data_IF_528309377959
#
_entry.id   IF_528309377959
#
_cell.length_a   1.000
_cell.length_b   1.000
_cell.length_c   1.000
_cell.angle_alpha   90.00
_cell.angle_beta   90.00
_cell.angle_gamma   90.00
#
_symmetry.space_group_name_H-M   'P 1'
#
loop_
_entity.id
_entity.type
_entity.pdbx_description
1 polymer ?
#
# COMPACT_ATOMS: atom_id res chain seq x y z
N UNK A 1 -12.88 0.27 -0.11
CA UNK A 1 -12.54 -1.22 0.38
C UNK A 1 -11.80 -1.63 1.34
N UNK A 2 -10.54 -0.91 1.98
CA UNK A 2 -9.90 -1.55 3.16
C UNK A 2 -10.58 -0.99 4.61
N UNK A 3 -11.70 -0.07 4.90
CA UNK A 3 -12.58 0.27 5.90
C UNK A 3 -13.69 -0.98 5.64
N UNK A 4 -13.94 -1.51 4.66
CA UNK A 4 -15.46 -2.07 4.21
C UNK A 4 -14.97 -3.77 4.50
N UNK A 5 -13.70 -3.85 4.57
CA UNK A 5 -12.76 -5.11 4.36
C UNK A 5 -12.54 -5.39 6.11
N UNK A 6 -11.75 -4.23 7.08
CA UNK A 6 -12.41 -3.99 8.19
C UNK A 6 -13.31 -4.57 9.17
N UNK A 7 -14.39 -3.61 8.41
CA UNK A 7 -15.72 -3.79 9.21
C UNK A 7 -16.15 -5.52 9.43
N UNK A 8 -15.57 -6.38 8.01
CA UNK A 8 -16.09 -7.75 7.77
C UNK A 8 -15.01 -8.55 8.79
N UNK A 9 -13.78 -7.92 9.84
CA UNK A 9 -13.13 -9.09 10.70
C UNK A 9 -13.20 -8.10 11.67
N UNK A 10 -13.64 -7.15 12.11
CA UNK A 10 -13.84 -6.67 13.48
C UNK A 10 -15.11 -5.74 13.51
N UNK A 11 -15.37 -4.99 14.45
CA UNK A 11 -16.19 -4.06 15.67
C UNK A 11 -15.94 -3.02 15.19
N UNK A 12 -16.44 -2.46 14.12
CA UNK A 12 -16.80 -0.77 14.42
C UNK A 12 -15.90 0.05 15.51
N UNK A 13 -16.31 0.20 16.18
CA UNK A 13 -15.85 0.57 17.47
C UNK A 13 -14.03 0.09 17.67
N UNK A 14 -13.55 -1.19 17.02
CA UNK A 14 -12.25 -1.03 17.17
C UNK A 14 -11.22 -0.25 16.52
N UNK A 15 -12.16 0.06 14.69
CA UNK A 15 -11.86 0.46 13.71
C UNK A 15 -11.60 1.88 14.08
N UNK A 16 -12.61 2.54 14.43
CA UNK A 16 -13.16 4.07 15.16
C UNK A 16 -11.85 4.48 16.16
N UNK A 17 -11.54 3.86 17.09
CA UNK A 17 -10.37 3.73 17.78
C UNK A 17 -9.26 3.66 17.24
N UNK A 18 -8.71 2.61 16.63
CA UNK A 18 -7.29 2.66 15.65
C UNK A 18 -6.99 3.74 14.58
N UNK A 19 -8.50 4.11 14.38
CA UNK A 19 -7.95 5.81 13.47
C UNK A 19 -7.69 6.68 14.24
N UNK A 20 -8.66 6.97 15.25
CA UNK A 20 -8.74 8.01 16.14
C UNK A 20 -7.32 8.36 16.77
N UNK A 21 -6.48 7.20 16.89
CA UNK A 21 -4.82 6.82 17.07
C UNK A 21 -4.05 7.08 16.31
N UNK A 22 -4.58 7.15 14.77
CA UNK A 22 -3.67 7.79 14.71
C UNK A 22 -2.46 5.92 13.89
N UNK A 23 -3.11 4.93 13.82
CA UNK A 23 -2.62 3.65 13.96
C UNK A 23 -2.65 3.19 12.49
N UNK A 24 -3.64 3.57 11.90
CA UNK A 24 -3.46 3.20 10.51
C UNK A 24 -4.02 4.25 9.55
N UNK A 25 -3.24 4.64 8.75
CA UNK A 25 -3.52 5.73 7.91
C UNK A 25 -4.01 5.19 5.95
N UNK A 26 -4.66 5.25 5.83
CA UNK A 26 -4.40 5.26 4.41
C UNK A 26 -4.60 6.61 3.12
N UNK A 27 -3.38 6.12 2.61
CA UNK A 27 -3.03 7.63 1.62
C UNK A 27 -3.07 7.15 -0.39
N UNK A 28 -2.85 8.08 -0.63
CA UNK A 28 -2.49 7.60 -1.99
C UNK A 28 -0.68 7.91 -1.92
N UNK A 29 -0.39 7.35 -2.46
CA UNK A 29 1.49 7.16 -2.95
C UNK A 29 1.66 8.53 -3.11
N UNK A 30 1.32 9.52 -3.64
CA UNK A 30 1.59 11.03 -3.93
C UNK A 30 2.15 11.43 -3.24
N UNK A 31 1.59 11.09 -1.45
CA UNK A 31 1.48 12.24 -0.15
C UNK A 31 2.48 11.52 0.75
N UNK A 32 3.27 10.20 0.29
CA UNK A 32 4.68 9.83 0.35
C UNK A 32 5.93 10.53 0.22
N UNK A 33 5.66 11.19 -0.60
CA UNK A 33 7.09 12.08 -1.16
C UNK A 33 7.62 13.14 -0.34
N UNK A 34 8.70 12.83 0.15
CA UNK A 34 9.41 13.21 0.90
C UNK A 34 9.03 13.13 2.45
N UNK A 35 8.04 11.88 2.58
CA UNK A 35 8.23 11.69 4.18
C UNK A 35 9.47 10.65 4.62
N UNK A 36 9.58 10.25 5.43
CA UNK A 36 10.09 9.14 5.80
C UNK A 36 9.09 8.26 6.72
N UNK A 37 9.17 7.08 6.78
CA UNK A 37 8.09 6.02 7.37
C UNK A 37 9.19 5.01 8.28
N UNK A 38 9.41 5.62 9.86
CA UNK A 38 9.93 4.74 10.54
C UNK A 38 9.20 4.07 11.55
N UNK A 39 9.27 2.94 11.75
CA UNK A 39 8.28 2.53 13.12
C UNK A 39 7.23 1.96 12.38
N UNK A 40 6.96 1.66 11.27
CA UNK A 40 5.81 1.48 10.03
C UNK A 40 5.76 0.33 9.28
N UNK A 41 4.11 -0.33 9.53
CA UNK A 41 4.23 -1.52 8.67
C UNK A 41 3.26 -0.57 7.87
N UNK A 42 4.17 -1.07 5.67
CA UNK A 42 3.26 0.12 4.43
C UNK A 42 2.72 -1.18 3.76
N UNK A 43 1.63 -1.21 3.64
CA UNK A 43 1.33 -1.96 2.67
C UNK A 43 0.96 -1.10 1.41
N UNK A 44 1.73 -1.47 -0.09
CA UNK A 44 0.89 -1.22 -1.36
C UNK A 44 0.33 -2.14 -1.82
N UNK A 45 -1.21 -1.76 -2.24
CA UNK A 45 -1.90 -3.04 -3.31
C UNK A 45 -2.03 -2.60 -4.53
N UNK A 46 -1.88 -3.71 -5.51
CA UNK A 46 -1.80 -3.61 -6.09
C UNK A 46 -0.61 -3.13 -7.40
N UNK A 47 0.42 -3.88 -6.89
CA UNK A 47 2.00 -2.82 -6.76
C UNK A 47 2.20 -3.58 -8.88
N UNK A 48 1.62 -3.92 -9.37
CA UNK A 48 1.54 -4.33 -10.77
C UNK A 48 1.05 -3.55 -11.56
N UNK A 49 0.58 -2.40 -11.22
CA UNK A 49 -0.11 -0.89 -11.95
C UNK A 49 1.17 -0.11 -11.75
N UNK A 50 2.19 -0.39 -10.97
CA UNK A 50 3.23 0.65 -10.94
C UNK A 50 4.39 0.40 -11.64
N UNK A 51 4.54 2.09 -12.03
CA UNK A 51 5.93 2.22 -12.82
C UNK A 51 7.10 2.08 -11.85
N UNK A 52 8.07 1.57 -12.16
CA UNK A 52 9.53 1.79 -11.81
C UNK A 52 10.00 2.82 -10.55
N UNK A 53 9.30 3.87 -11.62
CA UNK A 53 9.74 5.13 -10.55
C UNK A 53 8.91 5.39 -9.39
N UNK A 54 7.55 5.19 -9.33
CA UNK A 54 6.69 5.11 -8.44
C UNK A 54 7.47 3.95 -7.58
N UNK A 55 7.82 2.54 -7.89
CA UNK A 55 7.86 1.96 -6.76
C UNK A 55 9.34 2.40 -6.39
N UNK A 56 9.61 2.86 -6.60
CA UNK A 56 11.35 3.23 -6.09
C UNK A 56 11.06 4.67 -5.18
N UNK A 57 9.92 5.59 -5.68
CA UNK A 57 9.73 6.19 -5.01
C UNK A 57 9.05 6.20 -3.64
N UNK A 58 8.50 5.06 -3.45
CA UNK A 58 7.98 4.54 -2.01
C UNK A 58 9.34 3.17 -1.63
N UNK A 59 9.98 2.61 -2.04
CA UNK A 59 11.03 2.17 -1.04
C UNK A 59 12.04 2.66 -0.57
N UNK A 60 12.45 4.32 -1.45
CA UNK A 60 13.31 4.79 -0.76
C UNK A 60 12.55 5.95 0.19
N UNK A 61 11.26 5.78 0.94
CA UNK A 61 10.43 6.11 2.08
C UNK A 61 10.39 5.37 3.12
N UNK A 62 11.23 3.90 3.37
CA UNK A 62 11.13 2.93 4.30
C UNK A 62 12.22 3.50 5.41
N UNK A 63 12.21 3.73 6.04
CA UNK A 63 13.38 4.39 7.34
C UNK A 63 13.09 2.64 8.21
N UNK A 64 13.82 3.31 9.05
CA UNK A 64 14.64 1.79 10.18
C UNK A 64 12.93 1.55 11.22
N UNK A 65 13.12 0.34 11.62
CA UNK A 65 12.14 -0.49 11.66
C UNK A 65 11.48 -0.59 10.89
N UNK A 66 11.05 -0.43 9.87
CA UNK A 66 9.70 -0.38 8.78
C UNK A 66 9.63 -1.56 8.16
N UNK A 67 8.50 -1.51 7.53
CA UNK A 67 8.82 -3.21 6.65
C UNK A 67 7.59 -2.76 5.35
N UNK A 68 7.67 -3.15 4.52
CA UNK A 68 7.16 -2.53 3.39
C UNK A 68 6.44 -4.18 2.99
N UNK A 69 5.16 -4.22 2.35
CA UNK A 69 4.96 -5.74 1.94
C UNK A 69 3.88 -4.75 0.57
N UNK A 70 4.44 -5.60 -1.13
CA UNK A 70 3.74 -5.32 -1.92
C UNK A 70 2.45 -6.45 -2.49
N UNK A 71 1.49 -5.99 -2.46
CA UNK A 71 0.91 -7.08 -3.11
C UNK A 71 1.15 -7.21 -4.56
N UNK A 72 0.70 -8.41 -5.38
CA UNK A 72 0.54 -8.19 -7.16
C UNK A 72 -0.52 -9.47 -7.08
N UNK A 73 -1.44 -9.22 -8.06
CA UNK A 73 -2.44 -9.98 -8.91
C UNK A 73 -1.39 -10.32 -9.95
N UNK A 74 -0.94 -11.82 -10.58
CA UNK A 74 -0.37 -12.45 -11.77
C UNK A 74 -1.34 -12.00 -12.41
N UNK A 75 -2.71 -12.51 -12.36
CA UNK A 75 -3.81 -12.63 -13.44
C UNK A 75 -4.31 -11.14 -14.10
N UNK A 76 -4.15 -10.19 -13.15
CA UNK A 76 -4.20 -8.71 -13.74
C UNK A 76 -3.60 -8.30 -14.36
N UNK A 77 -2.32 -8.61 -14.90
CA UNK A 77 -1.22 -8.77 -15.85
C UNK A 77 -1.64 -8.55 -17.05
N UNK A 78 -2.72 -7.93 -17.29
CA UNK A 78 -2.94 -7.54 -19.29
C UNK A 78 -2.56 -6.90 -19.56
N UNK A 79 -0.90 -7.25 -19.94
CA UNK A 79 -0.07 -7.07 -20.89
C UNK A 79 0.49 -9.07 -21.40
N UNK A 80 -0.60 -9.20 -21.76
CA UNK A 80 -0.31 -10.02 -23.56
C UNK A 80 0.53 -9.72 -24.01
N UNK A 81 1.48 -9.82 -24.37
CA UNK A 81 2.47 -9.62 -25.75
C UNK A 81 1.19 -10.23 -26.86
N UNK A 82 0.46 -9.46 -27.41
CA UNK A 82 0.20 -9.75 -28.39
C UNK A 82 0.60 -8.16 -29.78
N UNK A 83 2.01 -9.04 -29.80
CA UNK A 83 2.93 -7.94 -30.53
C UNK A 83 4.62 -9.43 -31.41
N UNK A 84 4.09 -9.71 -32.31
CA UNK A 84 4.48 -10.95 -33.15
C UNK A 84 6.17 -10.50 -33.31
N UNK A 85 6.60 -11.96 -33.42
CA UNK A 85 7.88 -12.09 -34.15
C UNK A 85 8.10 -10.74 -35.18
#
# INVERSE_FOLDING_TARGET
>A
AVFDTLSAVTSRQVIEEVVSRGMLEVLPLTHIRGRSLHDAFVIVDEAQSLERNVLLTVLSRIGANSRVVLTHDVAQRDNLRVGRY
#
